data_IF_052079186983
#
_entry.id   IF_052079186983
#
_cell.length_a   1.000
_cell.length_b   1.000
_cell.length_c   1.000
_cell.angle_alpha   90.00
_cell.angle_beta   90.00
_cell.angle_gamma   90.00
#
_symmetry.space_group_name_H-M   'P 1'
#
loop_
_entity.id
_entity.type
_entity.pdbx_description
1 polymer ?
#
# COMPACT_ATOMS: atom_id res chain seq x y z
N UNK A 1 -3.41 19.98 20.30
CA UNK A 1 -4.18 18.57 19.49
C UNK A 1 -4.73 19.23 17.86
N UNK A 2 -4.78 20.78 18.03
CA UNK A 2 -4.94 21.15 16.55
C UNK A 2 -3.81 21.28 15.40
N UNK A 3 -2.81 21.26 16.40
CA UNK A 3 -1.37 21.39 15.96
C UNK A 3 -0.68 19.95 15.20
N UNK A 4 -1.00 18.86 16.08
CA UNK A 4 -0.63 17.83 15.72
C UNK A 4 -1.43 17.58 14.14
N UNK A 5 -3.11 17.70 14.65
CA UNK A 5 -4.19 17.52 13.00
C UNK A 5 -3.90 18.16 11.57
N UNK A 6 -2.93 19.10 12.36
CA UNK A 6 -2.70 19.87 10.97
C UNK A 6 -1.73 19.61 10.32
N UNK A 7 -0.56 19.15 10.85
CA UNK A 7 0.94 18.45 10.57
C UNK A 7 0.37 17.51 10.06
N UNK A 8 -0.61 16.39 10.29
CA UNK A 8 -0.99 15.19 10.00
C UNK A 8 -1.53 15.87 8.39
N UNK A 9 -2.44 16.42 8.26
CA UNK A 9 -3.05 16.75 7.05
C UNK A 9 -1.80 17.24 5.78
N UNK A 10 -0.88 18.35 5.88
CA UNK A 10 -0.05 18.89 5.19
C UNK A 10 0.75 17.79 4.95
N UNK A 11 1.42 17.07 5.96
CA UNK A 11 2.21 15.33 5.24
C UNK A 11 1.37 14.34 4.68
N UNK A 12 -0.15 14.72 4.52
CA UNK A 12 -0.47 13.40 3.79
C UNK A 12 -0.51 14.25 2.40
N UNK A 13 -0.79 15.72 2.66
CA UNK A 13 -1.10 16.56 1.39
C UNK A 13 0.46 16.49 0.22
N UNK A 14 1.23 16.56 1.60
CA UNK A 14 2.47 16.65 0.54
C UNK A 14 2.77 15.24 0.01
N UNK A 15 2.58 14.02 0.78
CA UNK A 15 2.61 12.60 0.00
C UNK A 15 2.11 12.56 -1.07
N UNK A 16 0.45 13.12 -1.49
CA UNK A 16 0.02 13.20 -2.44
C UNK A 16 0.72 13.67 -3.72
N UNK A 17 1.49 15.01 -3.64
CA UNK A 17 2.00 15.91 -4.33
C UNK A 17 3.22 15.04 -4.64
N UNK A 18 3.94 14.99 -3.75
CA UNK A 18 5.17 14.81 -4.05
C UNK A 18 5.47 12.92 -4.27
N UNK A 19 5.00 12.16 -4.03
CA UNK A 19 4.62 11.13 -3.56
C UNK A 19 5.07 10.09 -4.92
N UNK A 20 5.38 9.25 -5.36
CA UNK A 20 5.48 8.41 -6.23
C UNK A 20 4.60 7.50 -6.40
N UNK A 21 3.77 7.46 -7.75
CA UNK A 21 2.76 5.76 -7.47
C UNK A 21 3.77 4.97 -7.48
N UNK A 22 2.93 3.83 -6.85
CA UNK A 22 3.33 2.58 -7.08
C UNK A 22 1.98 1.50 -6.84
N UNK A 23 2.04 0.31 -7.55
CA UNK A 23 1.07 -0.81 -7.65
C UNK A 23 1.62 -1.80 -6.32
N UNK A 24 0.77 -1.98 -5.48
CA UNK A 24 0.96 -3.12 -5.25
C UNK A 24 -0.08 -4.15 -5.40
N UNK A 25 0.30 -5.08 -5.87
CA UNK A 25 -0.86 -6.63 -6.29
C UNK A 25 -1.84 -7.30 -5.27
N UNK A 26 -2.85 -7.08 -5.24
CA UNK A 26 -3.79 -7.85 -4.27
C UNK A 26 -3.79 -9.52 -3.94
N UNK A 27 -3.53 -10.06 -3.16
CA UNK A 27 -4.12 -11.18 -2.71
C UNK A 27 -5.15 -11.68 -3.39
N UNK A 28 -5.05 -13.05 -3.88
CA UNK A 28 -5.84 -13.40 -4.34
C UNK A 28 -7.06 -14.58 -3.12
N UNK A 29 -8.10 -13.32 -2.78
CA UNK A 29 -9.36 -13.67 -1.80
C UNK A 29 -10.29 -13.33 -2.25
N UNK A 30 -11.57 -14.06 -1.87
CA UNK A 30 -12.59 -13.99 -1.72
C UNK A 30 -12.86 -11.88 -1.81
N UNK A 31 -13.30 -11.39 -3.04
CA UNK A 31 -13.94 -10.14 -2.19
C UNK A 31 -14.72 -9.83 -1.40
N UNK A 32 -15.82 -10.48 -1.27
CA UNK A 32 -16.91 -10.71 0.03
C UNK A 32 -16.73 -10.87 1.05
N UNK A 33 -15.05 -11.24 1.20
CA UNK A 33 -15.21 -11.62 2.67
C UNK A 33 -13.87 -10.69 2.90
N UNK A 34 -13.75 -9.28 1.98
CA UNK A 34 -12.94 -8.04 2.92
C UNK A 34 -13.79 -6.88 2.52
N UNK A 35 -15.02 -6.83 1.40
CA UNK A 35 -15.94 -5.79 2.17
C UNK A 35 -16.69 -5.70 3.24
N UNK A 36 -16.77 -4.77 3.99
CA UNK A 36 -17.93 -4.83 5.14
C UNK A 36 -18.73 -3.06 4.85
N UNK A 37 -19.60 -3.39 4.40
CA UNK A 37 -20.12 -2.03 4.51
C UNK A 37 -19.56 -1.11 3.01
N UNK A 38 -19.21 0.20 3.64
CA UNK A 38 -18.56 1.30 2.73
C UNK A 38 -17.30 0.84 2.91
N UNK A 39 -16.18 0.43 3.37
CA UNK A 39 -15.14 -0.37 2.80
C UNK A 39 -14.69 -1.70 2.40
N UNK A 40 -13.29 -1.69 2.02
CA UNK A 40 -12.80 -2.70 1.68
C UNK A 40 -11.29 -3.04 2.43
N UNK A 41 -11.01 -4.04 3.06
CA UNK A 41 -10.38 -4.18 3.62
C UNK A 41 -9.46 -5.01 2.71
N UNK A 42 -7.73 -4.10 2.36
CA UNK A 42 -7.15 -5.11 1.15
C UNK A 42 -5.83 -5.98 1.96
N UNK A 43 -5.37 -7.00 1.20
CA UNK A 43 -4.79 -7.88 1.40
C UNK A 43 -3.46 -7.85 0.38
N UNK A 44 -2.44 -7.32 0.79
CA UNK A 44 -1.45 -6.93 -0.58
C UNK A 44 -0.25 -8.43 -0.53
N UNK A 45 -0.10 -9.12 -1.82
CA UNK A 45 0.41 -10.24 -2.24
C UNK A 45 1.71 -10.40 -1.63
N UNK A 46 2.32 -8.87 -1.82
CA UNK A 46 3.68 -8.95 -1.04
C UNK A 46 4.28 -9.20 0.67
N UNK A 47 3.03 -8.82 1.06
CA UNK A 47 2.87 -9.11 2.22
C UNK A 47 2.83 -10.24 3.03
N UNK A 48 3.41 -10.96 2.67
CA UNK A 48 2.89 -12.45 2.77
C UNK A 48 3.75 -13.23 4.00
N UNK A 49 3.42 -13.89 4.71
CA UNK A 49 4.19 -14.57 5.69
C UNK A 49 5.98 -15.01 5.32
N UNK A 50 5.83 -15.43 4.21
CA UNK A 50 7.20 -16.00 3.28
C UNK A 50 8.44 -14.94 3.88
N UNK A 51 7.99 -13.48 4.43
CA UNK A 51 9.08 -12.37 3.91
C UNK A 51 9.59 -12.49 5.63
N UNK A 52 8.63 -12.99 6.61
CA UNK A 52 8.95 -12.88 7.35
C UNK A 52 9.82 -14.30 8.00
N UNK A 53 9.91 -15.45 6.97
CA UNK A 53 10.83 -16.55 7.21
C UNK A 53 11.26 -16.93 8.53
N UNK A 54 12.24 -17.58 8.80
CA UNK A 54 12.19 -18.02 10.05
C UNK A 54 13.69 -16.81 10.49
N UNK A 55 13.77 -15.99 9.99
CA UNK A 55 14.57 -14.64 10.41
C UNK A 55 14.21 -14.10 11.46
N UNK A 56 14.48 -13.35 12.36
CA UNK A 56 13.83 -12.66 13.11
C UNK A 56 13.89 -11.27 12.04
N UNK A 57 13.24 -10.58 12.20
CA UNK A 57 12.77 -9.03 11.30
C UNK A 57 12.21 -8.40 12.45
N UNK A 58 12.55 -7.11 12.77
CA UNK A 58 12.21 -5.63 13.37
C UNK A 58 10.65 -5.81 13.30
N UNK A 59 10.09 -5.55 13.97
CA UNK A 59 8.39 -5.46 14.49
C UNK A 59 7.88 -4.22 13.56
N UNK A 60 9.15 -2.96 13.04
CA UNK A 60 8.59 -2.05 12.36
C UNK A 60 10.06 -1.47 11.57
N UNK A 61 10.17 -1.37 9.91
CA UNK A 61 11.07 -0.58 9.19
C UNK A 61 10.57 -0.21 7.89
N UNK A 62 11.44 -0.67 7.49
CA UNK A 62 11.42 -0.09 6.18
C UNK A 62 11.31 -1.40 4.73
N UNK A 63 10.99 -1.30 4.12
CA UNK A 63 10.72 -2.54 2.69
C UNK A 63 11.46 -1.94 1.55
N UNK A 64 12.22 -2.57 1.37
CA UNK A 64 13.16 -1.90 -0.08
C UNK A 64 11.68 -2.49 -0.99
N UNK A 65 11.42 -1.56 -2.11
CA UNK A 65 11.06 -1.68 -3.61
C UNK A 65 11.89 -1.74 -4.17
N UNK A 66 11.26 -2.60 -5.54
CA UNK A 66 11.83 -2.95 -6.77
C UNK A 66 10.32 -2.46 -8.10
N UNK A 67 10.93 -1.66 -8.21
CA UNK A 67 9.36 -0.84 -9.22
C UNK A 67 9.45 -1.43 -10.80
N UNK A 68 8.69 -2.38 -11.25
CA UNK A 68 8.76 -2.28 -12.64
C UNK A 68 8.82 -1.10 -14.00
N UNK A 69 8.47 -1.58 -15.31
CA UNK A 69 7.73 -0.53 -16.06
C UNK A 69 6.27 -0.16 -15.79
N UNK A 70 5.68 -1.55 -15.08
CA UNK A 70 4.43 -1.08 -14.92
C UNK A 70 3.68 -0.56 -13.96
N UNK A 71 5.24 0.18 -13.36
CA UNK A 71 4.83 0.83 -11.63
C UNK A 71 4.45 -0.46 -10.38
N UNK A 72 4.47 -1.68 -10.67
CA UNK A 72 4.63 -2.77 -9.53
C UNK A 72 5.54 -2.78 -8.95
N UNK A 73 5.12 -2.93 -7.82
CA UNK A 73 6.46 -2.59 -6.73
C UNK A 73 6.13 -4.38 -6.27
N UNK A 74 7.35 -4.67 -6.17
CA UNK A 74 7.81 -5.82 -5.48
C UNK A 74 8.67 -5.71 -4.00
N UNK A 75 8.61 -6.47 -3.15
CA UNK A 75 9.42 -6.29 -1.94
C UNK A 75 10.70 -7.05 -1.67
N UNK A 76 11.86 -6.51 -1.90
CA UNK A 76 12.81 -7.82 -2.72
C UNK A 76 14.02 -7.43 -0.91
N UNK A 77 13.17 -6.80 0.29
CA UNK A 77 13.88 -7.23 1.67
C UNK A 77 13.42 -6.17 2.34
N UNK A 78 13.58 -6.13 3.85
CA UNK A 78 13.28 -5.64 4.77
C UNK A 78 14.36 -4.88 5.73
N UNK A 79 14.51 -3.79 5.92
CA UNK A 79 15.66 -2.90 6.34
C UNK A 79 14.88 -2.22 7.75
N UNK A 80 16.67 -2.61 9.25
CA UNK A 80 15.30 -1.94 10.09
C UNK A 80 16.09 -0.01 10.42
N UNK A 81 17.07 0.47 9.13
CA UNK A 81 17.33 1.68 8.99
C UNK A 81 17.60 2.18 7.35
N UNK A 82 17.39 3.56 7.41
CA UNK A 82 17.58 3.79 5.80
C UNK A 82 19.10 3.69 4.83
N UNK A 83 19.51 2.81 3.82
CA UNK A 83 20.22 2.95 3.43
C UNK A 83 20.15 2.80 1.49
N UNK A 84 21.35 4.11 1.29
CA UNK A 84 21.03 3.93 -0.05
C UNK A 84 20.50 2.65 -1.16
N UNK A 85 19.85 3.70 -1.74
CA UNK A 85 18.94 2.70 -3.12
C UNK A 85 19.66 2.88 -4.48
N UNK A 86 19.34 1.60 -4.88
CA UNK A 86 19.69 1.43 -6.66
C UNK A 86 18.35 2.66 -7.42
N UNK A 87 18.68 2.69 -8.45
CA UNK A 87 17.98 3.05 -9.32
C UNK A 87 16.48 2.90 -9.27
N UNK A 88 15.84 1.92 -9.41
CA UNK A 88 14.90 1.36 -9.53
C UNK A 88 14.24 0.86 -8.53
N UNK A 89 14.41 1.09 -7.12
CA UNK A 89 14.38 0.91 -5.33
C UNK A 89 13.75 2.44 -5.22
N UNK A 90 12.80 1.95 -4.40
CA UNK A 90 12.27 3.00 -3.39
C UNK A 90 11.81 2.04 -2.08
N UNK A 91 11.44 2.68 -0.53
CA UNK A 91 11.55 2.12 0.43
C UNK A 91 10.42 2.64 1.05
N UNK A 92 9.33 1.73 1.49
CA UNK A 92 8.15 2.22 2.07
C UNK A 92 7.87 1.52 3.68
N UNK A 93 7.14 2.58 4.24
CA UNK A 93 7.25 1.73 6.13
C UNK A 93 6.56 0.33 6.23
N UNK A 94 6.70 -0.18 7.38
CA UNK A 94 6.12 -1.02 7.56
C UNK A 94 6.47 -1.79 8.96
N UNK A 95 4.94 -2.45 9.27
CA UNK A 95 4.92 -2.91 10.52
C UNK A 95 4.48 -4.55 10.62
N UNK A 96 4.73 -4.83 11.95
CA UNK A 96 3.93 -6.37 11.73
C UNK A 96 3.19 -6.81 12.92
N UNK A 97 2.15 -6.97 12.50
CA UNK A 97 1.19 -7.15 14.21
C UNK A 97 0.80 -8.63 14.07
N UNK A 98 0.70 -9.48 15.00
CA UNK A 98 0.12 -10.31 14.93
C UNK A 98 0.96 -11.84 13.74
N UNK A 99 2.74 -11.47 13.49
CA UNK A 99 2.88 -12.12 12.65
C UNK A 99 2.50 -11.78 11.11
N UNK A 100 1.47 -10.57 10.64
CA UNK A 100 1.39 -10.11 9.66
C UNK A 100 2.15 -8.62 9.55
N UNK A 101 2.68 -8.70 7.98
CA UNK A 101 2.89 -7.31 8.22
C UNK A 101 2.19 -6.60 6.92
N UNK A 102 2.11 -4.99 7.44
CA UNK A 102 1.24 -4.27 7.19
C UNK A 102 2.00 -3.12 6.78
N UNK A 103 1.23 -2.35 5.53
CA UNK A 103 2.23 -1.28 4.51
C UNK A 103 1.52 0.10 5.55
N UNK A 104 0.35 0.18 5.77
CA UNK A 104 0.07 1.34 6.73
C UNK A 104 -1.18 1.64 5.56
N UNK A 105 -1.60 0.97 4.85
CA UNK A 105 -2.55 1.26 3.72
C UNK A 105 -3.39 0.30 3.24
N UNK A 106 -4.30 -0.43 3.92
CA UNK A 106 -4.96 -1.68 3.81
C UNK A 106 -6.28 -1.79 4.01
N UNK A 107 -6.92 -0.64 4.18
CA UNK A 107 -8.24 0.27 3.93
C UNK A 107 -8.59 1.16 3.30
N UNK A 108 -9.57 1.08 1.93
CA UNK A 108 -10.16 1.15 0.85
C UNK A 108 -11.29 1.70 1.39
N UNK A 109 -11.88 3.45 1.32
CA UNK A 109 -13.06 3.52 1.41
C UNK A 109 -13.71 3.91 -0.11
N UNK A 110 -15.23 3.49 -0.34
CA UNK A 110 -15.91 3.96 -1.28
C UNK A 110 -17.35 4.48 -0.79
N UNK A 111 -18.18 5.01 -2.00
CA UNK A 111 -19.57 5.29 -1.59
C UNK A 111 -20.33 4.13 -1.59
N UNK A 112 -21.31 4.00 -0.56
CA UNK A 112 -22.31 3.09 -0.93
C UNK A 112 -23.17 2.86 -2.33
N UNK A 113 -23.00 1.51 -2.31
CA UNK A 113 -23.54 0.90 -3.35
C UNK A 113 -22.79 0.65 -4.75
N UNK A 114 -21.43 1.46 -4.34
CA UNK A 114 -20.10 0.64 -5.38
C UNK A 114 -19.28 -0.18 -5.34
N UNK A 115 -19.50 -1.36 -4.16
CA UNK A 115 -18.85 -2.82 -4.03
C UNK A 115 -18.76 -3.25 -4.97
N UNK A 116 -19.59 -3.56 -6.23
CA UNK A 116 -19.33 -4.24 -7.22
C UNK A 116 -18.45 -3.85 -8.16
N UNK A 117 -18.28 -2.20 -8.02
CA UNK A 117 -17.01 -1.83 -9.18
C UNK A 117 -15.66 -1.68 -8.54
N UNK A 118 -15.72 -2.26 -7.44
CA UNK A 118 -14.15 -2.24 -6.62
C UNK A 118 -14.07 -4.13 -6.28
N UNK A 119 -15.19 -4.81 -6.75
CA UNK A 119 -14.12 -6.50 -7.16
C UNK A 119 -13.24 -6.50 -7.72
N UNK A 120 -13.30 -6.27 -9.34
CA UNK A 120 -12.26 -6.48 -9.90
C UNK A 120 -11.32 -5.63 -10.19
N UNK A 121 -10.78 -5.13 -8.70
CA UNK A 121 -9.50 -4.91 -8.35
C UNK A 121 -8.65 -5.71 -8.34
N UNK A 122 -7.69 -5.52 -8.91
CA UNK A 122 -5.89 -6.51 -9.06
C UNK A 122 -4.99 -5.79 -8.37
N UNK A 123 -4.83 -4.40 -8.43
CA UNK A 123 -3.80 -3.93 -7.46
C UNK A 123 -4.06 -2.49 -6.54
N UNK A 124 -3.89 -2.25 -5.13
CA UNK A 124 -3.64 -0.94 -4.98
C UNK A 124 -2.89 -0.06 -5.04
N UNK A 125 -3.16 0.98 -5.30
CA UNK A 125 -2.19 2.22 -5.67
C UNK A 125 -1.75 3.11 -4.17
N UNK A 126 -0.40 3.00 -4.28
CA UNK A 126 0.00 4.03 -3.05
C UNK A 126 0.82 4.78 -3.77
N UNK A 127 0.68 5.69 -2.94
CA UNK A 127 1.72 6.89 -3.28
C UNK A 127 2.92 7.24 -2.20
N UNK A 128 4.18 6.97 -2.61
CA UNK A 128 5.00 7.12 -1.40
C UNK A 128 6.33 7.84 -1.62
N UNK A 129 6.57 8.43 -0.39
CA UNK A 129 7.06 9.73 -0.28
C UNK A 129 8.73 9.21 0.09
N UNK A 130 9.80 9.56 -0.23
CA UNK A 130 10.71 9.63 0.21
C UNK A 130 11.73 9.02 1.40
N UNK A 131 10.31 9.28 2.42
CA UNK A 131 10.51 8.50 3.78
C UNK A 131 10.30 7.36 3.89
N UNK A 132 9.58 7.09 3.17
CA UNK A 132 8.95 5.96 3.26
C UNK A 132 7.05 5.39 3.90
N UNK A 133 6.76 7.00 3.69
CA UNK A 133 5.55 7.06 4.31
C UNK A 133 4.52 7.26 2.87
N UNK A 134 3.25 6.21 2.96
CA UNK A 134 2.73 6.01 1.61
C UNK A 134 1.33 6.39 2.24
N UNK A 135 0.60 6.25 1.28
CA UNK A 135 -0.97 6.58 0.83
C UNK A 135 -1.77 6.11 -0.04
N UNK A 136 -2.71 5.51 -0.10
CA UNK A 136 -3.61 4.54 -0.20
C UNK A 136 -4.83 5.28 -1.27
N UNK A 137 -4.43 5.92 -2.96
CA UNK A 137 -5.13 6.48 -3.80
C UNK A 137 -5.98 5.88 -4.75
N UNK A 138 -6.21 4.98 -4.68
CA UNK A 138 -6.87 4.09 -5.28
C UNK A 138 -6.68 2.57 -5.81
N UNK A 139 -7.64 2.23 -6.19
CA UNK A 139 -7.75 0.61 -7.00
C UNK A 139 -7.72 0.57 -8.31
N UNK A 140 -6.79 -0.29 -8.79
CA UNK A 140 -6.56 -0.54 -10.35
C UNK A 140 -6.65 -1.97 -10.70
N UNK A 141 -7.61 -2.07 -11.96
CA UNK A 141 -7.75 -3.43 -12.89
C UNK A 141 -6.53 -3.94 -13.13
N UNK A 142 -6.81 -5.06 -13.43
CA UNK A 142 -5.71 -6.06 -14.57
C UNK A 142 -5.00 -5.31 -15.22
N UNK A 143 -5.46 -4.05 -16.70
CA UNK A 143 -5.00 -3.61 -17.36
C UNK A 143 -4.29 -2.14 -16.40
N UNK A 144 -3.87 -2.16 -15.16
CA UNK A 144 -3.26 -1.13 -15.02
C UNK A 144 -3.88 0.26 -14.57
N UNK A 145 -4.86 0.27 -14.94
CA UNK A 145 -6.48 1.66 -15.28
C UNK A 145 -6.79 1.50 -13.68
N UNK A 146 -6.78 2.67 -13.58
CA UNK A 146 -7.63 3.51 -12.25
C UNK A 146 -9.39 3.03 -11.79
N UNK A 147 -9.69 2.12 -11.43
CA UNK A 147 -11.02 2.02 -11.02
C UNK A 147 -11.94 3.17 -11.00
N UNK A 148 -12.78 3.91 -11.57
CA UNK A 148 -13.17 4.65 -11.63
C UNK A 148 -14.78 4.62 -11.49
N UNK A 149 -15.84 5.42 -10.20
CA UNK A 149 -16.99 5.17 -10.40
C UNK A 149 -17.70 5.83 -11.54
N UNK A 150 -18.38 5.74 -12.39
CA UNK A 150 -19.39 5.88 -13.46
C UNK A 150 -20.54 7.08 -12.25
N UNK A 151 -20.57 7.97 -13.32
CA UNK A 151 -21.75 9.31 -12.59
C UNK A 151 -22.57 8.86 -13.42
#
# INVERSE_FOLDING_TARGET
ASDVYKRQIYQKEQTLRDGQLVLFELAPVDPRSLMQGDYMSLRYREATSDLLGDTQVATHGYAVLNIDSNRVARIVRLKDALEPLNDNELIINYKIVNDRLFLGAESFFFEEGQDTLYQKATYGGLKVNAKGESLLVGLYDKDFLLIKPDR
#
